data_IF_756993352129
#
_entry.id   IF_756993352129
#
_cell.length_a   1.000
_cell.length_b   1.000
_cell.length_c   1.000
_cell.angle_alpha   90.00
_cell.angle_beta   90.00
_cell.angle_gamma   90.00
#
_symmetry.space_group_name_H-M   'P 1'
#
loop_
_entity.id
_entity.type
_entity.pdbx_description
1 polymer ?
#
# COMPACT_ATOMS: atom_id res chain seq x y z
N UNK A 1 -17.31 -31.10 -64.99
CA UNK A 1 -16.54 -31.77 -63.68
C UNK A 1 -16.66 -29.74 -63.59
N UNK A 2 -17.77 -29.37 -63.09
CA UNK A 2 -18.00 -27.95 -62.57
C UNK A 2 -18.36 -27.81 -61.47
N UNK A 3 -18.76 -28.62 -60.88
CA UNK A 3 -19.04 -28.50 -58.99
C UNK A 3 -18.39 -28.88 -57.63
N UNK A 4 -17.37 -29.27 -58.06
CA UNK A 4 -16.27 -29.77 -56.93
C UNK A 4 -15.61 -28.39 -56.35
N UNK A 5 -15.59 -26.95 -56.86
CA UNK A 5 -14.74 -26.07 -56.22
C UNK A 5 -16.22 -25.14 -55.00
N UNK A 6 -17.21 -25.35 -55.10
CA UNK A 6 -18.17 -25.20 -54.30
C UNK A 6 -18.40 -25.75 -53.07
N UNK A 7 -18.12 -26.71 -53.02
CA UNK A 7 -18.44 -28.01 -51.64
C UNK A 7 -17.21 -27.27 -50.40
N UNK A 8 -16.47 -26.88 -51.18
CA UNK A 8 -15.16 -26.98 -50.27
C UNK A 8 -14.63 -25.55 -49.70
N UNK A 9 -15.21 -24.64 -50.07
CA UNK A 9 -15.90 -23.53 -49.57
C UNK A 9 -16.79 -23.54 -48.38
N UNK A 10 -17.79 -23.96 -48.65
CA UNK A 10 -18.98 -24.17 -47.62
C UNK A 10 -18.43 -25.08 -46.43
N UNK A 11 -17.65 -26.03 -46.54
CA UNK A 11 -16.82 -26.80 -45.61
C UNK A 11 -16.11 -25.83 -44.22
N UNK A 12 -15.35 -25.17 -45.08
CA UNK A 12 -14.26 -24.42 -44.23
C UNK A 12 -15.23 -23.01 -43.55
N UNK A 13 -15.93 -22.78 -44.11
CA UNK A 13 -17.40 -21.84 -43.19
C UNK A 13 -18.12 -22.75 -41.94
N UNK A 14 -18.56 -23.62 -42.19
CA UNK A 14 -19.04 -24.70 -40.72
C UNK A 14 -18.42 -25.12 -39.87
N UNK A 15 -16.70 -25.46 -40.46
CA UNK A 15 -16.03 -25.25 -39.09
C UNK A 15 -15.52 -23.91 -38.43
N UNK A 16 -15.46 -22.76 -38.80
CA UNK A 16 -15.48 -21.42 -38.12
C UNK A 16 -16.36 -21.33 -37.48
N UNK A 17 -17.61 -21.86 -37.26
CA UNK A 17 -18.91 -21.46 -36.50
C UNK A 17 -19.09 -22.45 -35.19
N UNK A 18 -18.14 -23.53 -35.38
CA UNK A 18 -18.47 -24.64 -34.06
C UNK A 18 -16.83 -24.50 -32.77
N UNK A 19 -16.55 -23.33 -33.33
CA UNK A 19 -15.14 -22.93 -31.85
C UNK A 19 -16.26 -22.61 -31.00
N UNK A 20 -17.37 -21.76 -30.70
CA UNK A 20 -18.16 -20.67 -29.93
C UNK A 20 -19.10 -21.72 -29.18
N UNK A 21 -19.41 -22.72 -29.22
CA UNK A 21 -20.27 -23.76 -28.54
C UNK A 21 -19.88 -24.77 -27.98
N UNK A 22 -18.48 -24.96 -27.97
CA UNK A 22 -17.87 -26.29 -26.95
C UNK A 22 -16.43 -25.63 -25.97
N UNK A 23 -17.67 -24.81 -25.15
CA UNK A 23 -16.69 -24.56 -23.38
C UNK A 23 -16.89 -24.34 -22.36
N UNK A 24 -18.72 -24.50 -22.49
CA UNK A 24 -19.48 -24.39 -21.19
C UNK A 24 -20.49 -25.88 -20.90
N UNK A 25 -19.15 -26.72 -19.86
CA UNK A 25 -20.04 -28.07 -19.27
C UNK A 25 -18.46 -28.52 -18.74
N UNK A 26 -18.35 -27.03 -17.10
CA UNK A 26 -17.60 -28.59 -16.07
C UNK A 26 -18.58 -28.19 -14.98
N UNK A 27 -19.35 -28.49 -14.29
CA UNK A 27 -20.10 -29.01 -13.03
C UNK A 27 -19.56 -27.78 -11.66
N UNK A 28 -20.55 -27.01 -11.17
CA UNK A 28 -20.16 -26.36 -10.24
C UNK A 28 -19.91 -27.57 -9.08
N UNK A 29 -18.69 -27.93 -8.86
CA UNK A 29 -18.72 -29.03 -7.46
C UNK A 29 -18.72 -27.89 -6.21
N UNK A 30 -19.97 -28.66 -5.44
CA UNK A 30 -19.99 -27.54 -4.17
C UNK A 30 -19.09 -27.27 -3.37
N UNK A 31 -17.64 -27.63 -3.71
CA UNK A 31 -16.28 -27.39 -2.66
C UNK A 31 -16.00 -26.13 -3.54
N UNK A 32 -16.27 -25.52 -4.36
CA UNK A 32 -15.29 -24.52 -5.07
C UNK A 32 -15.87 -23.11 -4.63
N UNK A 33 -16.52 -23.33 -3.38
CA UNK A 33 -16.55 -21.92 -2.37
C UNK A 33 -16.02 -21.33 -1.74
N UNK A 34 -15.02 -22.20 -0.97
CA UNK A 34 -14.67 -22.51 0.25
C UNK A 34 -12.94 -22.12 -0.25
N UNK A 35 -12.42 -22.11 -0.93
CA UNK A 35 -11.57 -21.55 -1.13
C UNK A 35 -10.93 -21.04 -2.61
N UNK A 36 -10.88 -19.34 -2.66
CA UNK A 36 -10.33 -19.15 -3.51
C UNK A 36 -11.02 -18.06 -4.61
N UNK A 37 -11.84 -16.70 -4.52
CA UNK A 37 -11.76 -16.23 -5.66
C UNK A 37 -11.39 -14.73 -5.54
N UNK A 38 -10.17 -14.65 -6.61
CA UNK A 38 -9.08 -14.23 -7.20
C UNK A 38 -10.06 -14.30 -8.60
N UNK A 39 -10.97 -14.36 -8.56
CA UNK A 39 -11.51 -14.59 -9.79
C UNK A 39 -12.03 -13.23 -10.60
N UNK A 40 -11.37 -12.56 -10.70
CA UNK A 40 -11.57 -11.18 -11.74
C UNK A 40 -11.99 -11.61 -12.84
N UNK A 41 -13.26 -11.69 -13.63
CA UNK A 41 -13.16 -11.89 -15.01
C UNK A 41 -13.16 -11.06 -16.46
N UNK A 42 -11.93 -11.31 -16.81
CA UNK A 42 -11.47 -10.39 -18.16
C UNK A 42 -12.48 -9.55 -19.07
N UNK A 43 -12.01 -8.34 -19.47
CA UNK A 43 -13.29 -7.37 -20.37
C UNK A 43 -14.16 -6.54 -19.86
N UNK A 44 -13.64 -5.80 -18.94
CA UNK A 44 -14.33 -4.38 -18.94
C UNK A 44 -13.25 -3.48 -18.39
N UNK A 45 -13.44 -2.27 -18.73
CA UNK A 45 -11.87 -1.87 -17.99
C UNK A 45 -12.40 -1.21 -16.61
N UNK A 46 -12.24 -2.07 -15.54
CA UNK A 46 -13.12 -1.90 -14.27
C UNK A 46 -11.91 -1.15 -13.49
N UNK A 47 -12.19 -0.01 -13.30
CA UNK A 47 -11.52 0.95 -11.99
C UNK A 47 -11.83 0.27 -10.50
N UNK A 48 -12.22 -1.05 -10.33
CA UNK A 48 -11.58 -1.94 -9.61
C UNK A 48 -10.69 -1.41 -8.41
N UNK A 49 -10.91 -0.24 -7.07
CA UNK A 49 -10.35 -0.54 -6.45
C UNK A 49 -9.43 -1.73 -5.29
N UNK A 50 -8.00 -1.87 -6.08
CA UNK A 50 -7.73 -3.08 -5.75
C UNK A 50 -6.86 -2.68 -4.38
N UNK A 51 -6.22 -2.97 -3.03
CA UNK A 51 -5.13 -3.17 -2.13
C UNK A 51 -3.95 -3.34 -3.17
N UNK A 52 -3.08 -2.70 -3.45
CA UNK A 52 -1.60 -3.50 -4.02
C UNK A 52 -0.76 -3.86 -3.25
N UNK A 53 -1.01 -3.16 -1.67
CA UNK A 53 0.21 -3.63 -0.98
C UNK A 53 -0.53 -3.38 0.44
N UNK A 54 -0.36 -4.05 0.99
CA UNK A 54 0.26 -3.53 2.97
C UNK A 54 1.08 -3.44 3.79
N UNK A 55 1.39 -2.44 4.58
CA UNK A 55 2.25 -2.64 5.81
C UNK A 55 2.13 -2.34 6.98
N UNK A 56 2.39 -3.32 8.22
CA UNK A 56 2.68 -2.77 9.18
C UNK A 56 4.10 -2.20 9.76
N UNK A 57 3.93 -1.41 10.72
CA UNK A 57 4.81 -1.26 11.88
C UNK A 57 4.66 -0.58 13.08
N UNK A 58 5.66 -1.96 13.74
CA UNK A 58 4.80 -1.87 15.39
C UNK A 58 5.71 -2.37 16.11
N UNK A 59 5.50 -2.92 17.39
CA UNK A 59 5.68 -3.90 18.15
C UNK A 59 4.37 -4.63 19.12
N UNK A 60 4.66 -4.80 20.63
CA UNK A 60 3.54 -5.46 21.19
C UNK A 60 2.35 -4.54 21.66
N UNK A 61 3.46 -3.03 22.01
CA UNK A 61 2.05 -2.31 22.68
C UNK A 61 1.27 -1.59 21.34
N UNK A 62 0.83 0.05 21.53
CA UNK A 62 0.13 0.72 20.26
C UNK A 62 1.19 1.04 19.74
N UNK A 63 1.00 1.40 18.51
CA UNK A 63 1.53 2.57 17.68
C UNK A 63 0.83 3.26 16.67
N UNK A 64 0.51 4.06 16.39
CA UNK A 64 -0.13 5.07 16.11
C UNK A 64 0.50 5.85 14.63
N UNK A 65 0.29 5.51 13.37
CA UNK A 65 0.71 6.56 12.40
C UNK A 65 -0.37 7.63 11.90
N UNK A 66 -0.12 8.74 11.89
CA UNK A 66 -0.59 10.33 12.14
C UNK A 66 -0.46 10.84 11.11
N UNK A 67 0.54 11.40 10.24
CA UNK A 67 0.79 11.90 9.29
C UNK A 67 1.40 10.62 7.86
N UNK A 68 1.36 11.18 6.95
CA UNK A 68 2.27 10.82 5.43
C UNK A 68 2.35 12.17 4.49
N UNK A 69 3.99 11.56 3.99
CA UNK A 69 4.09 12.37 3.39
C UNK A 69 4.90 11.41 2.01
N UNK A 70 5.47 12.34 0.57
CA UNK A 70 6.10 11.64 -0.24
C UNK A 70 7.27 12.47 -0.20
N UNK A 71 8.43 11.99 -1.27
CA UNK A 71 9.77 12.45 -1.56
C UNK A 71 9.29 12.60 -2.74
N UNK A 72 10.31 13.49 -3.80
CA UNK A 72 10.67 13.74 -4.99
C UNK A 72 10.88 12.28 -5.76
N UNK A 73 11.63 10.90 -4.75
CA UNK A 73 12.03 9.89 -5.67
C UNK A 73 10.79 8.93 -5.00
N UNK A 74 9.80 9.29 -4.62
CA UNK A 74 8.57 8.59 -4.25
C UNK A 74 8.87 7.63 -3.03
N UNK A 75 9.26 8.36 -2.58
CA UNK A 75 9.28 7.27 -0.87
C UNK A 75 8.96 8.03 -0.42
N UNK A 76 8.32 7.33 0.54
CA UNK A 76 6.38 7.56 1.81
C UNK A 76 7.42 7.16 2.93
N UNK A 77 6.91 8.47 3.69
CA UNK A 77 7.09 8.74 5.30
C UNK A 77 5.88 9.25 6.06
N UNK A 78 5.94 7.84 6.85
CA UNK A 78 4.60 8.04 8.09
C UNK A 78 5.25 8.46 9.39
N UNK A 79 4.76 9.57 9.61
CA UNK A 79 4.85 10.03 11.36
C UNK A 79 3.76 10.06 11.85
N UNK A 80 4.42 9.51 13.54
CA UNK A 80 3.34 8.81 14.53
C UNK A 80 3.72 8.69 15.65
N UNK A 81 3.17 7.86 16.60
CA UNK A 81 3.83 7.85 17.78
C UNK A 81 3.74 6.49 17.73
N UNK A 82 5.05 5.96 18.77
CA UNK A 82 5.09 4.38 19.40
C UNK A 82 5.30 4.34 20.81
N UNK A 83 4.56 3.51 21.27
CA UNK A 83 4.36 2.78 22.46
C UNK A 83 5.61 1.65 22.74
N UNK A 84 5.99 1.16 21.52
CA UNK A 84 6.55 -0.37 21.65
C UNK A 84 7.85 -0.02 21.54
N UNK A 85 8.38 1.17 21.02
CA UNK A 85 9.81 1.93 21.26
C UNK A 85 10.05 3.07 21.56
N UNK A 86 11.61 3.30 22.02
CA UNK A 86 11.74 4.60 22.55
C UNK A 86 12.22 4.45 23.70
N UNK A 87 12.38 5.70 24.72
CA UNK A 87 12.52 6.09 25.91
C UNK A 87 12.20 6.07 26.81
N UNK A 88 10.69 6.32 26.64
CA UNK A 88 9.26 6.52 27.50
C UNK A 88 8.50 5.75 27.39
N UNK A 89 7.28 6.59 27.80
CA UNK A 89 5.39 6.26 27.39
C UNK A 89 5.48 6.17 25.79
N UNK A 90 5.30 7.22 25.04
CA UNK A 90 5.33 6.98 23.46
C UNK A 90 6.02 7.91 23.30
N UNK A 91 6.65 8.09 22.09
CA UNK A 91 8.29 8.75 21.59
C UNK A 91 7.36 8.97 19.83
N UNK A 92 7.82 9.69 19.63
CA UNK A 92 7.44 10.02 18.09
C UNK A 92 8.28 9.16 17.41
N UNK A 93 7.61 8.55 16.34
CA UNK A 93 7.98 7.75 15.10
C UNK A 93 7.80 8.63 14.08
N UNK A 94 9.40 8.37 12.99
CA UNK A 94 9.20 8.62 11.72
C UNK A 94 9.63 7.44 10.99
N UNK A 95 9.21 6.52 9.88
CA UNK A 95 9.32 5.40 9.53
C UNK A 95 9.22 6.07 7.86
N UNK A 96 10.30 5.66 7.33
CA UNK A 96 10.67 5.60 5.75
C UNK A 96 10.08 4.29 5.39
N UNK A 97 9.54 3.89 3.84
CA UNK A 97 9.21 3.17 2.80
C UNK A 97 9.91 3.78 1.57
N UNK A 98 10.30 2.60 0.45
CA UNK A 98 10.75 3.31 -0.69
C UNK A 98 9.13 3.32 -1.61
N UNK A 99 9.15 3.17 -2.74
CA UNK A 99 7.96 3.69 -3.73
C UNK A 99 7.19 1.97 -3.92
N UNK A 100 7.93 1.10 -3.80
CA UNK A 100 7.11 -0.27 -3.67
C UNK A 100 7.02 -0.95 -2.30
N UNK A 101 6.82 -0.26 -1.63
CA UNK A 101 6.43 -0.31 0.01
C UNK A 101 7.13 -1.20 0.67
N UNK A 102 8.56 -0.99 0.26
CA UNK A 102 9.50 -1.73 1.21
C UNK A 102 10.25 -0.47 2.51
N UNK A 103 10.43 -1.29 3.61
CA UNK A 103 10.86 -0.05 4.63
C UNK A 103 12.14 0.46 4.28
N UNK A 104 12.68 1.17 4.41
CA UNK A 104 14.11 2.05 4.46
C UNK A 104 14.85 1.44 5.94
N UNK A 105 13.61 2.86 6.79
CA UNK A 105 14.28 2.88 8.00
C UNK A 105 12.89 3.31 8.96
N UNK A 106 13.51 3.40 10.15
CA UNK A 106 12.80 4.14 11.20
C UNK A 106 13.40 4.97 12.02
N UNK A 107 13.02 6.43 12.38
CA UNK A 107 14.35 7.24 13.51
C UNK A 107 12.68 7.24 14.60
N UNK A 108 13.42 6.91 15.99
CA UNK A 108 12.36 7.44 17.21
C UNK A 108 12.97 8.76 17.48
N UNK A 109 12.31 9.85 18.47
CA UNK A 109 12.27 10.98 18.87
C UNK A 109 11.52 11.26 20.08
N UNK A 110 12.68 11.58 21.23
CA UNK A 110 11.49 11.74 22.39
C UNK A 110 11.99 11.54 23.98
N UNK A 111 11.55 11.74 24.64
CA UNK A 111 12.33 11.45 26.02
C UNK A 111 11.63 10.41 27.24
N UNK A 112 11.54 10.80 28.73
CA UNK A 112 10.82 9.80 28.98
C UNK A 112 9.60 9.71 29.26
N UNK A 113 9.01 10.80 29.02
CA UNK A 113 7.63 11.43 28.57
C UNK A 113 7.12 11.02 27.63
N UNK A 114 5.71 11.42 27.43
CA UNK A 114 5.28 10.77 26.08
C UNK A 114 5.95 12.33 24.83
N UNK A 115 5.75 11.85 23.93
CA UNK A 115 5.87 12.56 22.48
C UNK A 115 5.37 12.07 21.58
N UNK A 116 5.02 13.10 20.23
CA UNK A 116 3.80 12.81 19.39
C UNK A 116 4.39 13.46 18.01
N UNK A 117 4.60 12.68 16.84
CA UNK A 117 4.33 13.16 15.70
C UNK A 117 2.78 13.12 14.82
N UNK A 118 2.14 14.02 14.36
CA UNK A 118 0.91 14.65 13.95
C UNK A 118 0.90 14.65 12.65
N UNK A 119 1.99 15.65 12.17
CA UNK A 119 2.62 15.97 10.72
C UNK A 119 3.56 15.83 10.69
N UNK A 120 3.94 15.68 9.10
CA UNK A 120 4.82 15.19 8.31
C UNK A 120 4.81 16.16 6.90
N UNK A 121 5.79 16.69 6.05
CA UNK A 121 5.96 17.22 4.86
C UNK A 121 7.51 17.12 4.82
N UNK A 122 7.43 17.03 3.48
CA UNK A 122 8.85 17.08 2.81
C UNK A 122 8.94 18.41 1.93
N UNK A 123 10.37 19.13 2.02
CA UNK A 123 10.01 19.95 1.15
C UNK A 123 11.17 19.62 0.01
N UNK A 124 11.63 20.76 -1.26
CA UNK A 124 11.99 20.32 -2.62
C UNK A 124 13.56 20.28 -2.32
N UNK A 125 13.91 19.84 -1.51
CA UNK A 125 15.74 19.27 -1.18
C UNK A 125 15.27 17.96 -0.94
N UNK A 126 14.14 17.15 -0.26
CA UNK A 126 14.15 15.92 0.36
C UNK A 126 14.21 15.92 1.42
N UNK A 127 14.31 17.06 2.73
CA UNK A 127 14.08 17.09 3.89
C UNK A 127 12.93 16.77 4.05
N UNK A 128 12.96 16.04 5.82
CA UNK A 128 11.89 15.70 6.21
C UNK A 128 11.36 16.83 7.56
N UNK A 129 9.92 17.12 7.29
CA UNK A 129 9.64 17.91 8.18
C UNK A 129 8.57 17.14 9.28
N UNK A 130 8.72 17.00 10.73
CA UNK A 130 7.57 16.58 11.70
C UNK A 130 7.25 17.36 12.58
N UNK A 131 5.74 17.88 12.78
CA UNK A 131 5.55 18.60 13.73
C UNK A 131 4.79 17.56 15.06
N UNK A 132 4.18 18.24 15.97
CA UNK A 132 4.11 17.47 16.97
C UNK A 132 3.70 18.16 18.18
N UNK A 133 3.28 16.92 19.65
CA UNK A 133 3.74 17.39 20.70
C UNK A 133 4.88 16.61 21.50
N UNK A 134 5.51 17.53 22.62
CA UNK A 134 5.81 16.74 23.87
C UNK A 134 6.01 17.41 25.34
N UNK A 135 5.53 16.26 25.88
CA UNK A 135 5.85 16.71 27.46
C UNK A 135 7.44 16.60 27.93
N UNK A 136 8.18 16.30 26.87
CA UNK A 136 10.03 15.49 27.34
C UNK A 136 10.80 16.72 26.97
N UNK A 137 10.12 17.90 26.57
CA UNK A 137 11.42 18.88 25.64
C UNK A 137 10.78 19.88 25.72
N UNK A 138 11.15 21.35 26.55
CA UNK A 138 10.69 22.34 26.96
C UNK A 138 9.82 22.84 28.16
N UNK A 139 9.12 23.75 28.50
CA UNK A 139 8.64 24.28 29.85
C UNK A 139 7.35 23.81 30.30
N UNK A 140 6.94 22.29 31.04
CA UNK A 140 5.77 22.42 31.70
C UNK A 140 5.37 20.80 30.88
N UNK A 141 4.13 21.11 30.83
CA UNK A 141 3.35 19.68 29.57
C UNK A 141 3.46 20.42 28.35
N UNK A 142 2.58 19.53 27.45
CA UNK A 142 2.77 19.70 26.09
C UNK A 142 3.13 21.01 25.32
N UNK A 143 4.50 20.52 25.01
CA UNK A 143 5.21 22.14 24.24
C UNK A 143 4.93 21.47 22.42
N UNK A 144 4.80 22.51 21.96
CA UNK A 144 5.09 22.51 20.27
C UNK A 144 6.29 21.83 19.79
N UNK A 145 6.71 20.94 19.24
CA UNK A 145 8.28 20.96 18.43
C UNK A 145 8.13 21.04 16.91
N UNK A 146 9.12 20.92 16.46
CA UNK A 146 9.06 20.79 14.84
C UNK A 146 10.73 20.17 14.50
N UNK A 147 10.72 18.63 14.66
CA UNK A 147 12.12 18.13 14.08
C UNK A 147 12.38 18.21 12.58
N UNK A 148 13.82 18.31 12.02
CA UNK A 148 13.70 18.14 10.70
C UNK A 148 15.06 17.10 10.75
N UNK A 149 14.58 15.91 9.51
CA UNK A 149 15.53 15.24 9.00
C UNK A 149 16.05 15.43 7.72
N UNK A 150 17.12 15.60 7.46
CA UNK A 150 17.86 15.56 5.88
C UNK A 150 17.31 14.63 5.36
N UNK A 151 17.63 14.92 3.84
CA UNK A 151 17.35 13.70 2.41
C UNK A 151 18.02 12.19 3.19
N UNK A 152 18.38 11.93 4.04
CA UNK A 152 19.40 10.90 4.12
C UNK A 152 18.73 10.27 5.57
N UNK A 153 17.62 10.51 6.34
CA UNK A 153 17.75 10.59 7.31
C UNK A 153 18.20 10.97 8.88
#
# INVERSE_FOLDING_TARGET
>A
MKYRKSFLIALISILYFCIIVQGLTTFSNEQDVKDNRNIIPLLSASNSVVIEWNRTWGGIDSDYGWGVAVDSSGDIYVAGETLSFGAGQDDMVLVKYNSSGVKQWNRTWGGINGDYGRGVAVDSSDNVYVAGGTDSFGAGQDDIFLVKYNSSG
#
